data_IF_413559143620
#
_entry.id   IF_413559143620
#
_cell.length_a   1.000
_cell.length_b   1.000
_cell.length_c   1.000
_cell.angle_alpha   90.00
_cell.angle_beta   90.00
_cell.angle_gamma   90.00
#
_symmetry.space_group_name_H-M   'P 1'
#
loop_
_entity.id
_entity.type
_entity.pdbx_description
1 polymer ?
#
# COMPACT_ATOMS: atom_id res chain seq x y z
N UNK A 1 16.39 1.43 34.15
CA UNK A 1 15.83 0.96 32.47
C UNK A 1 16.49 -0.41 32.02
N UNK A 2 17.76 -1.16 32.32
CA UNK A 2 18.01 -2.55 31.32
C UNK A 2 16.55 -3.45 31.17
N UNK A 3 15.69 -3.27 32.37
CA UNK A 3 14.88 -4.42 32.50
C UNK A 3 13.33 -4.01 32.21
N UNK A 4 13.00 -2.94 31.87
CA UNK A 4 12.29 -2.44 31.02
C UNK A 4 12.64 -2.36 29.36
N UNK A 5 13.57 -2.68 29.09
CA UNK A 5 13.95 -2.57 27.68
C UNK A 5 14.14 -4.18 27.65
N UNK A 6 14.63 -5.00 28.36
CA UNK A 6 14.30 -6.75 28.44
C UNK A 6 13.02 -6.98 28.10
N UNK A 7 12.01 -6.82 29.18
CA UNK A 7 10.56 -7.20 28.72
C UNK A 7 9.68 -6.27 27.47
N UNK A 8 10.17 -5.03 27.16
CA UNK A 8 9.56 -5.10 25.40
C UNK A 8 9.86 -5.40 24.69
N UNK A 9 11.29 -6.31 25.00
CA UNK A 9 11.71 -7.27 23.41
C UNK A 9 11.57 -8.64 24.23
N UNK A 10 10.64 -9.44 25.35
CA UNK A 10 10.28 -10.20 24.98
C UNK A 10 9.01 -10.55 24.12
N UNK A 11 8.36 -11.68 23.37
CA UNK A 11 7.58 -12.07 22.75
C UNK A 11 6.05 -12.01 23.13
N UNK A 12 5.86 -11.65 24.44
CA UNK A 12 4.85 -11.38 24.80
C UNK A 12 4.33 -10.10 24.84
N UNK A 13 4.95 -9.02 25.33
CA UNK A 13 4.96 -7.46 25.40
C UNK A 13 4.97 -7.19 23.80
N UNK A 14 5.57 -7.82 23.14
CA UNK A 14 5.86 -7.48 21.03
C UNK A 14 4.08 -7.57 21.20
N UNK A 15 3.59 -8.38 21.45
CA UNK A 15 2.27 -8.82 20.90
C UNK A 15 1.16 -8.07 21.55
N UNK A 16 1.50 -7.70 22.55
CA UNK A 16 0.54 -6.93 23.86
C UNK A 16 0.58 -5.40 22.78
N UNK A 17 2.03 -4.96 22.35
CA UNK A 17 2.05 -3.57 21.88
C UNK A 17 1.48 -3.91 20.44
N UNK A 18 1.86 -4.92 19.58
CA UNK A 18 0.83 -5.15 18.17
C UNK A 18 -0.61 -4.90 18.46
N UNK A 19 -1.07 -5.65 19.68
CA UNK A 19 -2.55 -5.32 19.45
C UNK A 19 -2.82 -4.22 20.47
N UNK A 20 -2.06 -3.21 20.98
CA UNK A 20 -2.55 -1.89 21.63
C UNK A 20 -2.35 -1.14 20.12
N UNK A 21 -1.33 -1.09 19.65
CA UNK A 21 -1.29 -0.56 18.15
C UNK A 21 -2.32 -0.98 17.11
N UNK A 22 -2.80 -1.67 17.04
CA UNK A 22 -3.91 -2.28 16.04
C UNK A 22 -5.58 -1.69 16.65
N UNK A 23 -5.26 -1.91 17.81
CA UNK A 23 -6.62 -1.08 18.44
C UNK A 23 -6.97 0.42 18.76
N UNK A 24 -5.23 1.04 18.72
CA UNK A 24 -5.16 2.58 18.25
C UNK A 24 -6.00 2.81 16.95
N UNK A 25 -5.13 2.06 16.40
CA UNK A 25 -6.19 2.20 14.61
C UNK A 25 -6.88 1.80 13.90
N UNK A 26 -8.02 0.78 15.10
CA UNK A 26 -8.90 0.70 14.93
C UNK A 26 -9.54 1.88 15.59
N UNK A 27 -9.22 2.51 16.49
CA UNK A 27 -10.21 3.53 16.83
C UNK A 27 -9.97 4.37 16.18
N UNK A 28 -8.83 5.12 15.62
CA UNK A 28 -8.85 6.14 14.80
C UNK A 28 -9.69 5.86 13.16
N UNK A 29 -9.54 4.55 13.07
CA UNK A 29 -10.18 4.14 11.71
C UNK A 29 -12.35 4.61 11.50
N UNK A 30 -12.32 4.27 12.97
CA UNK A 30 -13.98 4.68 13.40
C UNK A 30 -13.94 6.13 13.44
N UNK A 31 -12.96 6.79 14.21
CA UNK A 31 -13.24 8.04 13.99
C UNK A 31 -13.52 8.50 12.76
N UNK A 32 -12.80 8.52 12.23
CA UNK A 32 -12.93 9.37 10.43
C UNK A 32 -14.19 9.12 9.57
N UNK A 33 -14.03 9.89 8.96
CA UNK A 33 -15.37 9.94 8.19
C UNK A 33 -15.04 9.68 6.56
N UNK A 34 -14.99 8.62 6.07
CA UNK A 34 -14.49 8.32 5.03
C UNK A 34 -15.56 7.84 3.92
N UNK A 35 -15.29 9.10 2.48
CA UNK A 35 -15.45 9.05 1.52
C UNK A 35 -14.51 8.07 0.50
N UNK A 36 -15.31 7.35 -0.37
CA UNK A 36 -14.94 6.46 -1.10
C UNK A 36 -15.10 6.98 -2.70
N UNK A 37 -14.42 7.21 -3.66
CA UNK A 37 -14.59 7.55 -5.30
C UNK A 37 -14.16 6.57 -5.89
N UNK A 38 -14.62 5.27 -6.68
CA UNK A 38 -14.41 4.24 -7.34
C UNK A 38 -14.80 4.38 -9.33
N UNK A 39 -14.00 4.71 -9.21
CA UNK A 39 -13.74 4.30 -11.12
C UNK A 39 -15.03 3.41 -11.30
N UNK A 40 -15.73 3.54 -12.38
CA UNK A 40 -16.87 2.77 -12.88
C UNK A 40 -16.68 1.60 -13.57
N UNK A 41 -15.18 1.61 -13.89
CA UNK A 41 -14.54 -0.12 -14.20
C UNK A 41 -14.01 -0.85 -13.22
N UNK A 42 -13.40 0.32 -11.92
CA UNK A 42 -12.88 -0.64 -10.98
C UNK A 42 -14.18 -1.01 -9.95
N UNK A 43 -15.33 -0.29 -9.84
CA UNK A 43 -16.56 -0.67 -9.16
C UNK A 43 -17.15 -2.05 -10.27
N UNK A 44 -17.26 -2.29 -11.08
CA UNK A 44 -17.43 -3.59 -11.92
C UNK A 44 -16.39 -5.06 -11.42
N UNK A 45 -15.30 -4.76 -11.15
CA UNK A 45 -14.28 -5.60 -10.66
C UNK A 45 -14.37 -5.76 -9.28
N UNK A 46 -14.80 -4.91 -8.55
CA UNK A 46 -15.57 -5.13 -7.03
C UNK A 46 -16.27 -5.76 -6.77
N UNK A 47 -17.69 -5.96 -7.54
CA UNK A 47 -18.96 -6.31 -7.92
C UNK A 47 -18.82 -8.00 -8.02
N UNK A 48 -18.08 -8.01 -8.79
CA UNK A 48 -17.64 -9.30 -9.60
C UNK A 48 -17.11 -10.33 -8.93
N UNK A 49 -16.17 -9.81 -7.73
CA UNK A 49 -15.19 -10.53 -7.03
C UNK A 49 -13.72 -10.75 -7.58
N UNK A 50 -13.56 -10.10 -9.03
CA UNK A 50 -12.44 -10.22 -9.89
C UNK A 50 -10.85 -9.68 -9.48
N UNK A 51 -10.42 -10.53 -8.65
CA UNK A 51 -8.64 -10.03 -8.25
C UNK A 51 -8.07 -9.21 -8.93
N UNK A 52 -7.28 -8.47 -8.20
CA UNK A 52 -6.48 -7.48 -8.90
C UNK A 52 -5.35 -6.86 -7.95
N UNK A 53 -4.47 -6.01 -8.32
CA UNK A 53 -3.16 -5.79 -7.73
C UNK A 53 -3.74 -4.48 -7.17
N UNK A 54 -4.00 -3.87 -6.06
CA UNK A 54 -3.86 -2.37 -5.74
C UNK A 54 -2.79 -2.31 -5.54
N UNK A 55 -2.61 -1.07 -6.19
CA UNK A 55 -1.11 -0.28 -5.93
C UNK A 55 -1.78 0.93 -4.93
N UNK A 56 -0.38 1.08 -3.80
CA UNK A 56 -0.57 2.31 -3.28
C UNK A 56 1.12 2.66 -2.89
N UNK A 57 0.82 4.65 -2.65
CA UNK A 57 2.13 4.89 -1.78
C UNK A 57 2.11 4.35 -0.98
N UNK A 58 3.45 3.83 0.40
CA UNK A 58 3.79 3.63 0.90
C UNK A 58 3.42 4.89 2.29
N UNK A 59 3.35 5.68 1.97
CA UNK A 59 2.72 6.88 3.17
C UNK A 59 1.41 6.88 2.91
N UNK A 60 1.06 5.98 2.18
CA UNK A 60 -0.75 6.23 2.14
C UNK A 60 -1.31 4.82 2.48
N UNK A 61 -0.77 3.61 3.41
CA UNK A 61 -1.04 2.91 3.68
C UNK A 61 -2.34 2.94 4.74
N UNK A 62 -1.89 3.53 5.55
CA UNK A 62 -3.21 3.67 6.57
C UNK A 62 -4.69 4.17 5.77
N UNK A 63 -4.71 4.40 4.38
CA UNK A 63 -6.13 4.54 4.06
C UNK A 63 -6.57 3.31 3.34
N UNK A 64 -6.13 2.50 3.53
CA UNK A 64 -6.35 1.14 2.82
C UNK A 64 -7.73 0.56 3.88
N UNK A 65 -7.78 0.60 5.96
CA UNK A 65 -8.33 0.41 5.93
C UNK A 65 -10.13 1.00 5.77
N UNK A 66 -9.94 2.15 5.68
CA UNK A 66 -11.22 2.53 4.98
C UNK A 66 -11.54 2.26 3.25
N UNK A 67 -10.88 1.96 3.10
CA UNK A 67 -10.69 1.69 1.42
C UNK A 67 -11.05 0.35 0.88
N UNK A 68 -10.68 -0.42 1.44
CA UNK A 68 -11.22 -2.19 1.14
C UNK A 68 -12.65 -2.18 1.75
N UNK A 69 -13.58 -2.49 1.05
CA UNK A 69 -14.67 -3.16 1.41
C UNK A 69 -14.62 -4.56 2.39
N UNK A 70 -15.37 -4.20 3.48
CA UNK A 70 -15.52 -5.55 4.62
C UNK A 70 -15.67 -7.15 3.88
N UNK A 71 -15.13 -7.92 4.66
CA UNK A 71 -15.25 -9.48 4.16
C UNK A 71 -16.86 -9.68 3.57
N UNK A 72 -17.02 -10.56 2.56
CA UNK A 72 -16.21 -11.58 2.66
C UNK A 72 -15.00 -11.69 1.26
N UNK A 73 -13.87 -10.14 0.88
CA UNK A 73 -13.09 -10.03 0.28
C UNK A 73 -12.02 -10.19 0.76
N UNK A 74 -10.85 -11.55 0.60
CA UNK A 74 -9.56 -11.64 1.08
C UNK A 74 -9.31 -10.72 0.43
N UNK A 75 -8.30 -9.68 1.42
CA UNK A 75 -7.10 -8.87 0.57
C UNK A 75 -5.65 -10.28 0.92
N UNK A 76 -4.52 -9.71 0.49
CA UNK A 76 -3.43 -10.21 0.46
C UNK A 76 -2.33 -8.86 0.34
N UNK A 77 -1.67 -8.64 1.45
CA UNK A 77 -0.55 -7.70 1.98
C UNK A 77 0.66 -8.16 1.11
N UNK A 78 1.25 -7.89 0.61
CA UNK A 78 3.04 -8.24 -0.16
C UNK A 78 3.65 -6.83 1.62
N UNK A 79 4.48 -8.21 2.64
CA UNK A 79 5.10 -7.79 3.51
C UNK A 79 6.70 -7.98 3.56
N UNK A 80 7.32 -7.51 3.81
CA UNK A 80 9.48 -7.83 3.58
C UNK A 80 9.23 -9.12 5.25
N UNK A 81 10.05 -9.69 4.90
CA UNK A 81 10.35 -11.23 5.93
C UNK A 81 10.94 -10.40 6.89
N UNK A 82 11.49 -8.94 6.69
CA UNK A 82 12.35 -8.26 8.19
C UNK A 82 11.42 -8.13 9.26
N UNK A 83 12.53 -7.31 10.25
CA UNK A 83 10.97 -7.32 12.07
C UNK A 83 9.81 -6.46 11.99
N UNK A 84 10.18 -5.25 10.89
CA UNK A 84 9.41 -4.46 10.91
C UNK A 84 8.14 -4.78 9.74
N UNK A 85 8.53 -5.43 9.13
CA UNK A 85 7.72 -6.24 7.79
C UNK A 85 6.60 -7.71 8.71
N UNK A 86 7.06 -7.67 9.77
CA UNK A 86 6.37 -9.11 10.87
C UNK A 86 5.81 -8.20 11.78
N UNK A 87 6.10 -7.03 11.92
CA UNK A 87 5.09 -6.53 12.66
C UNK A 87 3.98 -5.85 12.33
N UNK A 88 4.14 -5.10 10.51
CA UNK A 88 3.14 -5.13 9.51
C UNK A 88 2.10 -6.40 9.23
N UNK A 89 2.77 -7.26 9.31
CA UNK A 89 2.31 -8.38 8.95
C UNK A 89 1.59 -8.98 10.07
N UNK A 90 1.61 -9.31 11.21
CA UNK A 90 1.03 -8.90 12.39
C UNK A 90 -0.57 -7.81 12.68
N UNK A 91 -0.20 -7.16 12.24
CA UNK A 91 -1.18 -6.00 12.36
C UNK A 91 -2.10 -5.93 11.51
N UNK A 92 -1.89 -6.63 10.35
CA UNK A 92 -2.68 -6.86 8.98
C UNK A 92 -3.61 -7.63 9.29
N UNK A 93 -2.76 -8.86 9.86
CA UNK A 93 -3.64 -10.23 9.79
C UNK A 93 -4.74 -10.48 11.04
N UNK A 94 -4.74 -8.94 11.97
CA UNK A 94 -5.81 -8.78 13.04
C UNK A 94 -6.80 -7.83 12.19
N UNK A 95 -6.80 -7.47 11.50
CA UNK A 95 -7.66 -6.97 10.51
C UNK A 95 -8.18 -8.04 9.75
N UNK A 96 -8.04 -8.85 9.66
CA UNK A 96 -8.49 -10.03 8.72
C UNK A 96 -7.68 -9.93 7.17
N UNK A 97 -6.29 -9.67 7.30
CA UNK A 97 -6.14 -9.64 5.84
C UNK A 97 -5.25 -10.72 6.04
N UNK A 98 -4.88 -11.51 4.92
CA UNK A 98 -3.47 -12.29 4.48
C UNK A 98 -2.50 -11.64 4.16
N UNK A 99 -1.47 -12.44 4.73
CA UNK A 99 0.34 -11.62 4.19
C UNK A 99 1.05 -12.64 4.21
N UNK A 100 1.83 -12.02 2.98
CA UNK A 100 2.66 -13.00 1.56
C UNK A 100 4.06 -12.37 2.13
N UNK A 101 4.99 -13.07 2.94
CA UNK A 101 6.24 -12.54 3.10
C UNK A 101 7.39 -12.55 1.83
N UNK A 102 7.53 -11.54 1.54
CA UNK A 102 8.17 -11.30 0.23
C UNK A 102 9.46 -11.01 0.48
N UNK A 103 11.19 -11.53 0.23
CA UNK A 103 12.21 -11.11 0.28
C UNK A 103 12.91 -9.88 -0.86
N UNK A 104 13.04 -8.64 -0.37
CA UNK A 104 13.83 -7.84 -1.51
C UNK A 104 14.77 -8.23 -2.31
N UNK A 105 15.36 -8.99 -0.99
CA UNK A 105 16.69 -9.66 -1.16
C UNK A 105 17.63 -10.76 -2.10
N UNK A 106 16.76 -11.69 -2.04
CA UNK A 106 16.79 -12.97 -2.72
C UNK A 106 15.84 -13.61 -3.78
N UNK A 107 14.26 -12.73 -3.90
CA UNK A 107 13.33 -13.04 -4.50
C UNK A 107 12.42 -12.29 -5.00
N UNK A 108 12.51 -11.58 -6.09
CA UNK A 108 11.94 -11.18 -6.97
C UNK A 108 10.75 -12.24 -7.46
N UNK A 109 11.71 -13.54 -7.96
CA UNK A 109 10.99 -14.81 -8.65
C UNK A 109 9.94 -15.22 -7.52
N UNK A 110 10.09 -15.21 -5.88
CA UNK A 110 9.60 -16.16 -5.22
C UNK A 110 8.88 -15.07 -5.01
N UNK A 111 8.92 -13.65 -5.02
CA UNK A 111 7.73 -12.77 -4.41
C UNK A 111 6.11 -12.66 -5.82
N UNK A 112 7.44 -12.46 -6.77
CA UNK A 112 5.97 -12.89 -7.99
C UNK A 112 5.29 -14.36 -8.17
N UNK A 113 6.01 -15.79 -7.60
CA UNK A 113 5.59 -16.50 -7.59
C UNK A 113 4.72 -16.43 -6.06
N UNK A 114 4.69 -15.83 -5.05
CA UNK A 114 3.31 -15.39 -4.45
C UNK A 114 2.58 -15.30 -4.78
N UNK A 115 2.54 -13.55 -5.24
CA UNK A 115 1.62 -13.23 -6.01
C UNK A 115 0.52 -13.34 -6.68
N UNK A 116 1.29 -13.98 -7.74
CA UNK A 116 0.57 -15.37 -8.86
C UNK A 116 -0.48 -16.17 -7.85
N UNK A 117 -0.12 -16.55 -7.21
CA UNK A 117 -0.42 -17.98 -5.95
C UNK A 117 -1.76 -17.22 -5.40
N UNK A 118 -1.59 -16.15 -4.77
CA UNK A 118 -2.73 -15.28 -4.55
C UNK A 118 -3.69 -14.81 -5.01
N UNK A 119 -3.26 -14.63 -6.17
CA UNK A 119 -3.96 -13.90 -7.64
C UNK A 119 -5.00 -14.86 -8.10
N UNK A 120 -4.57 -16.17 -8.18
CA UNK A 120 -5.03 -17.54 -8.79
C UNK A 120 -6.22 -18.04 -7.56
N UNK A 121 -6.44 -17.61 -6.27
CA UNK A 121 -6.93 -17.86 -5.51
C UNK A 121 -7.62 -17.08 -5.22
N UNK A 122 -8.04 -16.18 -5.94
CA UNK A 122 -9.32 -15.10 -5.87
C UNK A 122 -8.95 -13.98 -4.60
N UNK A 123 -7.66 -14.00 -4.54
CA UNK A 123 -7.07 -12.76 -3.11
C UNK A 123 -6.68 -11.96 -4.15
N UNK A 124 -6.97 -10.49 -3.40
CA UNK A 124 -6.43 -9.15 -4.13
C UNK A 124 -5.91 -9.28 -3.82
N UNK A 125 -4.71 -8.30 -4.06
CA UNK A 125 -3.20 -7.91 -3.19
C UNK A 125 -3.04 -6.07 -3.64
N UNK A 126 -2.28 -6.27 -2.25
CA UNK A 126 -1.89 -4.51 -2.03
C UNK A 126 -0.51 -4.37 -2.11
N UNK A 127 -0.04 -3.80 -2.61
CA UNK A 127 1.30 -3.64 -3.28
C UNK A 127 1.93 -2.09 -3.22
N UNK A 128 2.98 -1.81 -2.57
CA UNK A 128 3.49 -0.04 -2.27
C UNK A 128 4.43 -0.33 -2.99
N UNK A 129 4.27 0.30 -4.50
CA UNK A 129 5.40 0.32 -5.48
C UNK A 129 6.63 1.07 -5.64
N UNK A 130 6.61 2.02 -4.26
CA UNK A 130 7.83 2.49 -4.21
C UNK A 130 8.56 1.98 -3.37
N UNK A 131 8.46 0.96 -2.38
CA UNK A 131 8.78 0.08 -1.68
C UNK A 131 9.10 0.65 -0.43
N UNK A 132 9.61 -0.07 0.53
CA UNK A 132 10.28 0.24 2.17
C UNK A 132 10.79 1.35 2.29
N UNK A 133 11.94 1.70 1.10
CA UNK A 133 13.09 2.13 1.12
C UNK A 133 12.55 3.56 -0.05
N UNK A 134 11.91 3.90 -0.45
CA UNK A 134 11.54 4.74 -1.63
C UNK A 134 12.23 4.30 -3.16
N UNK A 135 12.10 5.77 -3.65
CA UNK A 135 12.08 6.72 -3.58
C UNK A 135 10.77 6.76 -3.48
N UNK A 136 10.07 8.19 -2.51
CA UNK A 136 8.38 8.58 -2.60
C UNK A 136 8.01 8.84 -4.02
N UNK A 137 6.39 8.08 -4.10
CA UNK A 137 6.15 8.57 -4.84
C UNK A 137 6.82 7.63 -6.49
N UNK A 138 7.63 7.05 -6.57
CA UNK A 138 8.12 6.30 -7.48
C UNK A 138 7.66 4.89 -7.65
N UNK A 139 7.23 4.83 -9.08
CA UNK A 139 6.52 3.35 -9.22
C UNK A 139 7.59 2.12 -9.88
N UNK A 140 8.29 1.14 -8.82
CA UNK A 140 8.62 -0.33 -9.23
C UNK A 140 7.44 -1.02 -10.15
N UNK A 141 9.29 -1.70 -11.34
CA UNK A 141 8.38 -2.34 -11.82
C UNK A 141 8.02 -3.50 -11.58
N UNK A 142 8.14 -4.15 -10.06
CA UNK A 142 7.88 -4.91 -9.50
C UNK A 142 6.00 -5.65 -9.93
N UNK A 143 4.96 -4.67 -9.86
CA UNK A 143 3.94 -4.76 -9.87
C UNK A 143 3.28 -4.96 -11.04
N UNK A 144 4.00 -4.02 -12.43
CA UNK A 144 3.72 -4.26 -13.42
C UNK A 144 4.12 -5.73 -14.50
N UNK A 145 5.41 -6.53 -13.88
CA UNK A 145 5.56 -7.53 -14.06
C UNK A 145 4.70 -9.00 -13.53
N UNK A 146 4.62 -8.56 -12.06
CA UNK A 146 2.93 -9.16 -11.72
C UNK A 146 2.29 -8.97 -12.39
N UNK A 147 1.00 -8.03 -12.61
CA UNK A 147 0.31 -8.36 -13.80
C UNK A 147 0.75 -8.74 -15.16
N UNK A 148 1.99 -8.68 -15.64
CA UNK A 148 1.72 -9.16 -17.16
C UNK A 148 1.90 -11.04 -17.00
N UNK A 149 2.57 -11.57 -15.64
CA UNK A 149 2.40 -12.67 -15.53
C UNK A 149 1.12 -13.16 -15.30
N UNK A 150 0.05 -12.42 -14.29
CA UNK A 150 -0.73 -12.84 -13.95
C UNK A 150 -2.40 -12.92 -14.84
N UNK A 151 -2.17 -11.83 -15.70
CA UNK A 151 -3.30 -10.91 -16.15
C UNK A 151 -4.12 -10.13 -15.53
N UNK A 152 -3.50 -10.06 -13.72
CA UNK A 152 -4.52 -9.24 -12.67
C UNK A 152 -4.42 -7.73 -13.74
N UNK A 153 -5.45 -6.69 -13.30
CA UNK A 153 -5.44 -5.78 -13.76
C UNK A 153 -4.52 -4.82 -12.39
N UNK A 154 -4.05 -3.70 -12.57
CA UNK A 154 -3.83 -2.79 -12.01
C UNK A 154 -3.97 -1.76 -11.42
N UNK A 155 -4.62 -1.16 -10.40
CA UNK A 155 -5.78 -0.49 -9.85
C UNK A 155 -5.22 0.60 -8.83
N UNK A 156 -5.12 1.59 -9.31
CA UNK A 156 -4.30 2.93 -8.22
C UNK A 156 -5.45 3.11 -7.39
N UNK A 157 -5.24 2.74 -5.84
CA UNK A 157 -5.67 3.16 -4.39
C UNK A 157 -4.91 4.00 -3.93
N UNK A 158 -5.36 4.94 -3.59
CA UNK A 158 -5.19 6.28 -2.31
C UNK A 158 -6.22 6.87 -1.88
N UNK A 159 -5.81 7.68 -0.92
CA UNK A 159 -6.17 8.95 -0.23
C UNK A 159 -5.65 9.91 0.88
N UNK A 160 -6.04 10.44 1.06
CA UNK A 160 -6.00 11.90 2.09
C UNK A 160 -6.77 12.18 3.01
N UNK A 161 -6.66 13.00 3.85
CA UNK A 161 -7.37 13.11 5.49
C UNK A 161 -7.13 14.78 5.27
N UNK A 162 -8.21 15.15 5.65
CA UNK A 162 -8.36 16.39 6.99
C UNK A 162 -8.79 16.60 8.54
N UNK A 163 -8.59 16.72 9.76
CA UNK A 163 -7.09 17.40 9.85
C UNK A 163 -5.69 15.65 9.68
N UNK A 164 -5.26 15.83 9.24
CA UNK A 164 -4.22 14.67 9.42
C UNK A 164 -2.95 15.37 9.71
N UNK A 165 -1.49 14.12 10.20
CA UNK A 165 -0.44 14.11 10.26
C UNK A 165 0.69 14.13 9.39
N UNK A 166 1.46 14.38 8.73
CA UNK A 166 2.24 13.95 8.14
C UNK A 166 3.43 14.22 8.69
N UNK A 167 4.19 12.82 8.71
CA UNK A 167 5.12 12.51 9.40
C UNK A 167 6.81 13.20 8.37
N UNK A 168 7.65 13.22 8.95
CA UNK A 168 8.83 13.15 8.34
C UNK A 168 9.95 12.50 8.12
N UNK A 169 9.29 11.46 7.51
CA UNK A 169 9.63 10.21 7.20
C UNK A 169 9.97 10.54 5.31
N UNK A 170 10.94 9.19 5.02
CA UNK A 170 10.99 9.73 3.73
C UNK A 170 10.24 9.16 2.67
N UNK A 171 9.09 8.60 3.18
CA UNK A 171 7.88 8.83 2.31
C UNK A 171 6.10 9.45 3.10
N UNK A 172 6.65 10.59 3.43
CA UNK A 172 5.93 11.50 3.95
C UNK A 172 4.09 10.98 4.71
N UNK A 173 4.51 9.30 5.47
CA UNK A 173 3.10 8.88 6.01
C UNK A 173 2.23 9.93 6.46
N UNK A 174 0.86 9.35 5.81
CA UNK A 174 -0.23 10.80 6.29
C UNK A 174 -0.90 10.23 7.15
N UNK A 175 -0.67 9.96 8.12
CA UNK A 175 -1.63 9.66 9.35
C UNK A 175 -3.49 10.60 9.40
N UNK A 176 -4.86 10.38 9.20
CA UNK A 176 -5.57 11.08 9.72
C UNK A 176 -5.64 11.16 11.19
N UNK A 177 -6.10 12.41 11.51
CA UNK A 177 -6.64 12.58 13.22
C UNK A 177 -7.64 12.18 13.34
N UNK A 178 -7.95 12.10 14.92
CA UNK A 178 -9.35 11.98 15.49
C UNK A 178 -10.31 12.56 14.71
N UNK A 179 -11.59 12.10 14.21
CA UNK A 179 -12.54 12.59 13.39
C UNK A 179 -12.54 13.65 12.17
N UNK A 180 -11.10 12.92 11.41
CA UNK A 180 -11.25 13.77 10.13
C UNK A 180 -12.24 13.02 8.93
N UNK A 181 -11.88 14.13 8.41
CA UNK A 181 -13.21 14.15 6.89
C UNK A 181 -11.33 13.13 5.92
N UNK A 182 -11.89 12.05 5.16
CA UNK A 182 -11.27 11.34 4.56
C UNK A 182 -11.57 10.79 3.53
N UNK A 183 -10.41 11.27 2.16
CA UNK A 183 -11.36 11.07 0.76
C UNK A 183 -10.61 9.67 0.40
N UNK A 184 -10.75 8.72 -0.76
CA UNK A 184 -10.62 7.24 -1.14
C UNK A 184 -10.63 7.84 -2.53
N UNK A 185 -9.67 7.36 -3.16
CA UNK A 185 -10.16 6.91 -4.37
C UNK A 185 -9.46 5.95 -4.98
N UNK A 186 -10.18 4.85 -6.15
CA UNK A 186 -9.75 4.12 -6.79
C UNK A 186 -10.30 4.76 -8.32
N UNK A 187 -8.34 4.22 -8.83
CA UNK A 187 -8.37 4.37 -10.42
C UNK A 187 -8.78 3.63 -10.81
N UNK A 188 -9.05 3.44 -12.56
CA UNK A 188 -9.27 2.81 -13.42
C UNK A 188 -8.29 1.97 -13.75
N UNK A 189 -8.90 0.76 -13.88
CA UNK A 189 -7.86 -0.31 -14.14
C UNK A 189 -6.98 -0.40 -15.27
N UNK A 190 -5.19 -1.08 -15.05
CA UNK A 190 -4.52 -1.20 -16.21
C UNK A 190 -4.31 -1.98 -16.67
N UNK A 191 -4.55 -2.66 -17.81
CA UNK A 191 -4.15 -4.03 -17.84
C UNK A 191 -3.05 -3.97 -18.72
N UNK A 192 -2.13 -5.03 -18.23
CA UNK A 192 -0.70 -5.46 -19.11
C UNK A 192 -0.81 -6.18 -19.88
N UNK A 193 -0.59 -6.42 -21.21
CA UNK A 193 -0.37 -7.40 -22.20
C UNK A 193 0.25 -8.27 -21.63
N UNK A 194 0.29 -9.75 -21.89
CA UNK A 194 1.20 -11.11 -21.45
C UNK A 194 2.49 -11.17 -22.36
N UNK A 195 2.30 -10.91 -23.53
CA UNK A 195 3.36 -10.76 -24.38
C UNK A 195 4.27 -9.15 -24.66
N UNK A 196 3.78 -7.98 -23.72
CA UNK A 196 4.27 -6.69 -23.31
C UNK A 196 5.73 -6.82 -23.49
N UNK A 197 6.12 -6.20 -24.38
CA UNK A 197 7.90 -5.93 -24.62
C UNK A 197 8.33 -5.22 -23.05
N UNK A 198 9.67 -4.99 -23.45
CA UNK A 198 10.24 -3.75 -22.42
C UNK A 198 9.66 -2.44 -22.73
N UNK A 199 9.80 -1.77 -23.68
CA UNK A 199 8.98 -0.45 -23.57
C UNK A 199 7.66 -0.36 -23.26
N UNK A 200 6.68 -1.28 -23.70
CA UNK A 200 5.40 -1.43 -23.32
C UNK A 200 5.22 -1.33 -21.79
N UNK A 201 6.10 -2.76 -21.09
CA UNK A 201 6.26 -2.59 -19.58
C UNK A 201 6.71 -1.44 -18.96
N UNK A 202 7.45 -0.38 -19.43
CA UNK A 202 7.74 1.03 -18.82
C UNK A 202 6.18 1.74 -19.34
N UNK A 203 5.76 1.67 -20.10
CA UNK A 203 4.67 2.58 -20.48
C UNK A 203 3.44 2.24 -19.63
N UNK A 204 3.52 0.98 -19.35
CA UNK A 204 2.50 0.42 -18.13
C UNK A 204 2.67 1.10 -16.89
N UNK A 205 4.17 0.86 -16.72
CA UNK A 205 4.88 1.33 -15.30
C UNK A 205 4.51 2.69 -15.06
N UNK A 206 4.95 3.75 -16.29
CA UNK A 206 4.56 5.29 -16.16
C UNK A 206 3.03 5.48 -16.16
N UNK A 207 2.46 5.16 -17.12
CA UNK A 207 0.50 5.11 -16.67
C UNK A 207 0.60 4.62 -14.89
N UNK A 208 0.60 3.52 -14.99
CA UNK A 208 0.31 3.15 -13.12
C UNK A 208 1.05 4.21 -12.37
N UNK A 209 2.20 4.29 -12.09
CA UNK A 209 2.77 6.34 -11.49
C UNK A 209 1.86 7.08 -11.86
N UNK A 210 1.23 7.70 -13.02
CA UNK A 210 0.89 9.12 -13.21
C UNK A 210 -0.31 8.94 -12.53
N UNK A 211 -1.26 7.56 -12.97
CA UNK A 211 -2.90 7.76 -12.55
C UNK A 211 -2.33 7.22 -10.90
N UNK A 212 -1.67 7.30 -9.91
CA UNK A 212 -1.36 6.59 -8.99
C UNK A 212 -0.83 8.18 -8.19
N UNK A 213 -0.07 8.92 -9.27
CA UNK A 213 0.44 10.11 -8.70
C UNK A 213 -1.21 11.33 -8.71
N UNK A 214 -1.61 11.37 -10.40
CA UNK A 214 -2.59 12.20 -10.05
C UNK A 214 -3.94 12.09 -8.82
N UNK A 215 -4.39 10.42 -8.91
CA UNK A 215 -5.49 10.29 -7.60
C UNK A 215 -5.01 10.90 -6.12
N UNK A 216 -3.86 11.08 -6.08
CA UNK A 216 -3.14 11.74 -4.99
C UNK A 216 -3.32 12.94 -4.60
N UNK A 217 -3.07 13.59 -5.97
CA UNK A 217 -3.45 15.02 -5.78
C UNK A 217 -4.57 15.71 -5.94
N UNK A 218 -5.39 14.63 -6.35
CA UNK A 218 -7.16 14.82 -6.50
C UNK A 218 -7.63 14.76 -4.87
N UNK A 219 -7.52 13.90 -3.94
CA UNK A 219 -7.64 13.86 -2.72
C UNK A 219 -7.08 14.57 -1.66
N UNK A 220 -5.89 14.89 -1.96
CA UNK A 220 -5.30 16.39 -1.51
C UNK A 220 -6.32 17.97 -2.09
N UNK A 221 -6.18 17.71 -3.04
CA UNK A 221 -7.07 19.11 -3.59
C UNK A 221 -9.00 19.11 -2.74
N UNK A 222 -8.82 17.88 -2.79
CA UNK A 222 -10.64 17.55 -2.25
C UNK A 222 -11.09 18.10 -1.23
N UNK A 223 -9.55 18.04 -0.49
CA UNK A 223 -9.56 18.37 1.28
C UNK A 223 -9.14 19.68 1.47
N UNK A 224 -8.76 20.77 0.81
CA UNK A 224 -7.69 21.60 0.56
C UNK A 224 -6.50 21.65 0.95
N UNK A 225 -6.38 20.36 0.96
CA UNK A 225 -4.23 19.67 1.49
C UNK A 225 -3.33 20.51 0.47
N UNK A 226 -2.09 20.65 0.81
CA UNK A 226 -0.84 20.80 -0.09
C UNK A 226 -0.97 19.87 -0.70
N UNK A 227 -0.37 19.58 -2.21
CA UNK A 227 0.08 17.97 -2.63
C UNK A 227 1.78 17.71 -2.37
N UNK A 228 1.51 16.74 -2.35
CA UNK A 228 3.03 16.41 -1.78
C UNK A 228 3.92 15.41 -3.37
N UNK A 229 4.44 16.43 -3.82
CA UNK A 229 5.60 15.89 -4.88
C UNK A 229 6.38 15.04 -4.80
N UNK A 230 6.18 13.76 -5.77
CA UNK A 230 7.42 12.71 -6.21
C UNK A 230 8.52 13.06 -5.62
N UNK A 231 9.57 12.16 -4.73
CA UNK A 231 10.98 12.74 -4.70
C UNK A 231 11.63 12.50 -6.35
N UNK A 232 12.15 13.57 -6.31
CA UNK A 232 13.83 13.39 -7.67
C UNK A 232 14.06 11.80 -7.50
N UNK A 233 14.66 11.32 -8.70
CA UNK A 233 14.60 9.58 -9.27
C UNK A 233 15.92 9.61 -8.60
N UNK A 234 17.06 10.64 -8.60
CA UNK A 234 18.24 10.52 -7.55
C UNK A 234 17.84 10.86 -5.96
N UNK A 235 16.76 11.25 -5.44
CA UNK A 235 17.24 11.87 -4.00
C UNK A 235 17.15 10.30 -3.56
N UNK A 236 17.23 8.92 -3.23
CA UNK A 236 17.75 7.74 -2.37
C UNK A 236 19.08 8.07 -2.66
N UNK A 237 20.27 7.87 -4.13
CA UNK A 237 21.67 8.20 -4.31
C UNK A 237 22.21 9.33 -2.79
N UNK A 238 21.22 10.17 -3.23
CA UNK A 238 22.22 11.52 -2.07
C UNK A 238 21.77 11.25 -0.65
N UNK A 239 20.68 10.53 -0.29
CA UNK A 239 20.32 9.98 1.19
C UNK A 239 21.76 9.06 1.16
N UNK A 240 22.21 8.07 0.27
CA UNK A 240 23.05 6.98 1.26
C UNK A 240 24.53 7.92 1.24
N UNK A 241 24.52 8.73 0.71
CA UNK A 241 26.30 9.19 0.43
C UNK A 241 26.68 10.18 1.38
N UNK A 242 25.51 10.62 2.35
CA UNK A 242 25.36 11.36 3.70
C UNK A 242 25.10 10.67 5.02
N UNK A 243 24.82 10.05 5.07
CA UNK A 243 25.07 8.40 6.16
C UNK A 243 26.06 7.59 5.80
#
# INVERSE_FOLDING_TARGET
MKLINTWIRSEPAQRLLGYGVAGLMWLFHLSVRWRRHVAPETQVLLDSGTPMILCMWHGRMFFLSGGWPKPPRQLGVLSSAHRDGLLVARGARAFGYETVLGSSRRGGVGALRGMSRLLSRGITLVVTPDGPKGPRMRFKAGAVKAAQMTGAPLVALTGSARPRKLFATWDRFCLPLPLARAEIHFGPPIYVPRDADAATLERCRQAAEDSLNALTNIAERALGQVEIRAAAPDENAQRHASA
#
